data_IF_860042708607
#
_entry.id   IF_860042708607
#
_cell.length_a   1.000
_cell.length_b   1.000
_cell.length_c   1.000
_cell.angle_alpha   90.00
_cell.angle_beta   90.00
_cell.angle_gamma   90.00
#
_symmetry.space_group_name_H-M   'P 1'
#
loop_
_entity.id
_entity.type
_entity.pdbx_description
1 polymer ?
#
# COMPACT_ATOMS: atom_id res chain seq x y z
N UNK A 1 -37.60 -6.46 -9.35
CA UNK A 1 -36.54 -6.38 -8.44
C UNK A 1 -35.69 -4.97 -8.94
N UNK A 2 -35.90 -3.79 -8.11
CA UNK A 2 -35.39 -2.59 -8.23
C UNK A 2 -34.10 -2.37 -9.23
N UNK A 3 -34.19 -1.48 -9.79
CA UNK A 3 -33.29 -0.90 -11.02
C UNK A 3 -32.72 0.04 -10.60
N UNK A 4 -32.45 0.08 -9.03
CA UNK A 4 -31.53 0.88 -8.30
C UNK A 4 -29.93 0.82 -8.08
N UNK A 5 -29.83 -0.45 -7.80
CA UNK A 5 -28.64 -1.44 -8.00
C UNK A 5 -27.28 -1.27 -9.08
N UNK A 6 -27.02 -0.17 -9.82
CA UNK A 6 -26.22 -0.16 -10.76
C UNK A 6 -25.44 1.13 -10.56
N UNK A 7 -25.04 2.16 -9.30
CA UNK A 7 -24.31 3.14 -9.00
C UNK A 7 -22.86 2.28 -8.87
N UNK A 8 -22.25 2.20 -10.17
CA UNK A 8 -21.00 1.94 -10.42
C UNK A 8 -20.41 2.99 -9.80
N UNK A 9 -19.81 3.40 -8.75
CA UNK A 9 -19.50 4.40 -8.03
C UNK A 9 -18.09 4.66 -9.11
N UNK A 10 -17.93 5.88 -9.66
CA UNK A 10 -16.61 6.23 -10.20
C UNK A 10 -15.31 5.57 -9.87
N UNK A 11 -15.13 5.77 -8.23
CA UNK A 11 -14.13 5.39 -7.38
C UNK A 11 -14.18 3.84 -7.21
N UNK A 12 -15.31 3.03 -7.29
CA UNK A 12 -14.98 1.98 -7.38
C UNK A 12 -13.82 1.16 -8.58
N UNK A 13 -14.80 1.19 -9.90
CA UNK A 13 -14.15 1.11 -11.39
C UNK A 13 -12.75 1.66 -10.57
N UNK A 14 -11.99 3.02 -10.42
CA UNK A 14 -10.80 2.78 -10.63
C UNK A 14 -10.05 1.90 -9.76
N UNK A 15 -10.47 1.93 -8.33
CA UNK A 15 -9.76 1.07 -7.81
C UNK A 15 -9.43 -0.42 -7.95
N UNK A 16 -10.85 -1.23 -8.75
CA UNK A 16 -10.89 -2.22 -9.09
C UNK A 16 -9.75 -2.68 -10.47
N UNK A 17 -9.50 -1.72 -11.21
CA UNK A 17 -8.42 -1.57 -12.26
C UNK A 17 -7.01 -1.97 -11.71
N UNK A 18 -6.44 -1.42 -10.02
CA UNK A 18 -5.82 -1.09 -9.60
C UNK A 18 -5.13 -3.03 -9.04
N UNK A 19 -6.47 -2.90 -8.56
CA UNK A 19 -6.56 -4.50 -7.58
C UNK A 19 -6.74 -5.95 -8.53
N UNK A 20 -7.19 -5.22 -9.84
CA UNK A 20 -7.09 -6.87 -11.07
C UNK A 20 -5.05 -6.37 -11.28
N UNK A 21 -4.70 -5.87 -10.93
CA UNK A 21 -3.19 -6.15 -11.32
C UNK A 21 -2.54 -6.56 -10.75
N UNK A 22 -2.10 -8.03 -10.07
CA UNK A 22 -1.64 -8.74 -8.98
C UNK A 22 -0.17 -8.52 -9.32
N UNK A 23 0.53 -7.72 -10.62
CA UNK A 23 2.28 -7.52 -10.35
C UNK A 23 2.50 -6.17 -9.73
N UNK A 24 1.64 -4.99 -10.16
CA UNK A 24 1.08 -4.25 -9.49
C UNK A 24 1.37 -4.04 -7.88
N UNK A 25 0.32 -5.03 -7.40
CA UNK A 25 0.34 -5.03 -5.87
C UNK A 25 1.20 -5.97 -5.17
N UNK A 26 1.90 -6.46 -6.54
CA UNK A 26 2.94 -7.67 -5.57
C UNK A 26 4.50 -6.17 -5.46
N UNK A 27 4.48 -5.39 -6.44
CA UNK A 27 5.29 -4.50 -6.35
C UNK A 27 5.21 -3.00 -5.37
N UNK A 28 3.90 -2.72 -5.21
CA UNK A 28 3.42 -1.98 -4.43
C UNK A 28 3.48 -2.47 -2.62
N UNK A 29 3.61 -3.87 -3.06
CA UNK A 29 3.94 -4.86 -1.55
C UNK A 29 5.22 -4.49 -0.84
N UNK A 30 6.01 -4.56 -2.04
CA UNK A 30 7.50 -4.68 -2.27
C UNK A 30 8.29 -3.39 -1.60
N UNK A 31 7.14 -2.10 -1.94
CA UNK A 31 8.04 -0.98 -1.74
C UNK A 31 7.64 -0.28 -0.75
N UNK A 32 6.22 -0.83 0.08
CA UNK A 32 5.87 -0.67 1.12
C UNK A 32 6.54 -1.38 2.24
N UNK A 33 7.32 -2.18 1.92
CA UNK A 33 8.04 -3.16 2.79
C UNK A 33 9.54 -2.63 3.02
N UNK A 34 9.61 -1.96 1.14
CA UNK A 34 11.01 -1.74 1.99
C UNK A 34 10.84 -0.62 2.25
N UNK A 35 10.72 0.44 2.15
CA UNK A 35 9.57 1.87 3.34
C UNK A 35 9.95 1.57 4.62
N UNK A 36 8.87 0.63 5.03
CA UNK A 36 9.02 0.39 6.63
C UNK A 36 9.97 -0.05 7.01
N UNK A 37 10.67 -1.28 6.09
CA UNK A 37 12.33 -1.21 6.86
C UNK A 37 13.46 -0.24 6.83
N UNK A 38 13.45 0.88 5.52
CA UNK A 38 13.95 1.44 5.94
C UNK A 38 14.02 2.85 6.95
N UNK A 39 12.63 3.14 7.13
CA UNK A 39 12.04 4.25 8.17
C UNK A 39 12.23 3.39 9.64
N UNK A 40 12.17 2.03 10.21
CA UNK A 40 12.42 1.39 11.40
C UNK A 40 14.11 1.15 11.26
N UNK A 41 14.72 0.98 10.39
CA UNK A 41 16.46 1.08 10.63
C UNK A 41 16.73 2.43 10.40
N UNK A 42 16.29 3.41 10.28
CA UNK A 42 16.61 4.75 10.55
C UNK A 42 16.24 5.39 11.92
N UNK A 43 15.20 4.97 12.63
CA UNK A 43 14.52 5.39 13.84
C UNK A 43 15.70 4.39 14.74
N UNK A 44 15.72 3.01 14.19
CA UNK A 44 16.82 2.30 15.56
C UNK A 44 18.21 3.03 15.46
N UNK A 45 18.86 3.13 14.02
CA UNK A 45 19.82 4.39 14.43
C UNK A 45 19.95 5.27 14.86
N UNK A 46 18.97 6.24 14.76
CA UNK A 46 19.03 7.30 15.48
C UNK A 46 18.80 6.69 16.92
N UNK A 47 18.16 5.85 17.61
CA UNK A 47 17.69 5.71 19.15
C UNK A 47 18.68 4.48 19.99
N UNK A 48 19.53 4.02 18.60
CA UNK A 48 20.55 3.22 19.15
C UNK A 48 21.92 4.02 19.80
N UNK A 49 21.45 3.76 21.24
CA UNK A 49 23.17 5.04 21.91
C UNK A 49 24.44 4.94 21.33
N UNK A 50 25.16 6.11 20.28
CA UNK A 50 27.08 5.52 20.43
C UNK A 50 27.04 4.99 21.93
N UNK A 51 28.01 3.96 20.98
CA UNK A 51 28.92 3.00 21.87
C UNK A 51 29.87 3.57 22.59
N UNK A 52 29.87 3.37 24.01
CA UNK A 52 31.05 3.85 24.72
C UNK A 52 32.50 4.13 24.36
#
# INVERSE_FOLDING_TARGET
>A
MSEKEKREDPFAEKWQKVFDNIWLLFLLSLLISGVLYNVWGIYDLLTVPPVP
#
